data_IF_088635174116
#
_entry.id   IF_088635174116
#
_cell.length_a   1.000
_cell.length_b   1.000
_cell.length_c   1.000
_cell.angle_alpha   90.00
_cell.angle_beta   90.00
_cell.angle_gamma   90.00
#
_symmetry.space_group_name_H-M   'P 1'
#
loop_
_entity.id
_entity.type
_entity.pdbx_description
1 polymer ?
#
# COMPACT_ATOMS: atom_id res chain seq x y z
N UNK A 1 2.97 12.83 -22.02
CA UNK A 1 4.12 13.79 -21.08
C UNK A 1 3.02 15.20 -21.07
N UNK A 2 1.90 15.44 -21.42
CA UNK A 2 1.33 17.08 -21.32
C UNK A 2 0.14 16.73 -20.28
N UNK A 3 -0.12 15.64 -19.78
CA UNK A 3 -0.52 16.07 -18.41
C UNK A 3 -0.18 16.16 -17.22
N UNK A 4 1.17 16.15 -17.09
CA UNK A 4 1.97 16.44 -15.87
C UNK A 4 2.41 17.92 -15.79
N UNK A 5 2.25 18.38 -16.79
CA UNK A 5 2.77 20.17 -17.10
C UNK A 5 1.71 21.34 -16.38
N UNK A 6 0.60 20.65 -16.70
CA UNK A 6 -0.86 21.67 -16.15
C UNK A 6 -1.26 21.19 -15.10
N UNK A 7 -0.45 21.26 -13.65
CA UNK A 7 -0.80 21.45 -12.58
C UNK A 7 -0.69 22.13 -11.59
N UNK A 8 0.57 22.86 -12.56
CA UNK A 8 1.44 23.94 -11.66
C UNK A 8 0.81 25.51 -11.52
N UNK A 9 -0.07 25.46 -12.76
CA UNK A 9 -0.84 26.50 -12.98
C UNK A 9 -2.27 27.01 -12.30
N UNK A 10 -2.69 26.34 -12.04
CA UNK A 10 -4.06 26.28 -10.71
C UNK A 10 -3.30 27.57 -9.52
N UNK A 11 -4.21 29.05 -9.25
CA UNK A 11 -4.13 29.19 -8.37
C UNK A 11 -4.71 28.34 -7.55
N UNK A 12 -4.08 27.60 -6.43
CA UNK A 12 -4.85 26.55 -5.70
C UNK A 12 -5.36 27.76 -4.13
N UNK A 13 -6.76 27.42 -4.09
CA UNK A 13 -7.60 28.31 -3.27
C UNK A 13 -6.68 27.94 -2.03
N UNK A 14 -5.74 28.39 -1.12
CA UNK A 14 -5.17 28.45 0.00
C UNK A 14 -5.61 27.35 1.60
N UNK A 15 -7.35 27.69 1.60
CA UNK A 15 -8.35 27.32 2.01
C UNK A 15 -8.42 25.77 1.91
N UNK A 16 -8.99 25.32 0.27
CA UNK A 16 -9.58 24.56 -0.40
C UNK A 16 -8.03 23.52 -0.27
N UNK A 17 -7.45 23.61 -0.57
CA UNK A 17 -6.28 22.70 -1.69
C UNK A 17 -6.02 21.64 -0.04
N UNK A 18 -5.44 22.13 1.33
CA UNK A 18 -5.52 21.76 2.63
C UNK A 18 -6.31 20.35 2.77
N UNK A 19 -7.63 20.68 2.61
CA UNK A 19 -8.93 20.19 3.03
C UNK A 19 -8.78 19.14 2.14
N UNK A 20 -8.52 19.32 -0.03
CA UNK A 20 -8.48 17.83 -0.95
C UNK A 20 -7.55 16.96 -0.36
N UNK A 21 -6.02 17.60 0.24
CA UNK A 21 -5.37 16.74 0.45
C UNK A 21 -5.32 16.05 2.02
N UNK A 22 -6.33 16.52 2.77
CA UNK A 22 -6.89 15.53 4.07
C UNK A 22 -7.40 14.48 3.39
N UNK A 23 -8.50 14.81 2.35
CA UNK A 23 -9.71 14.24 2.32
C UNK A 23 -8.85 12.67 0.89
N UNK A 24 -8.08 13.23 0.29
CA UNK A 24 -6.75 12.23 -0.54
C UNK A 24 -5.84 11.70 0.62
N UNK A 25 -5.47 11.77 1.27
CA UNK A 25 -5.14 11.16 2.83
C UNK A 25 -5.68 9.93 3.58
N UNK A 26 -7.55 10.47 4.04
CA UNK A 26 -8.00 9.42 4.49
C UNK A 26 -8.33 8.08 3.16
N UNK A 27 -8.46 8.27 1.81
CA UNK A 27 -8.85 7.30 1.03
C UNK A 27 -7.28 6.86 0.84
N UNK A 28 -6.08 6.98 0.69
CA UNK A 28 -5.07 6.71 0.85
C UNK A 28 -5.21 5.36 2.45
N UNK A 29 -5.21 6.19 3.25
CA UNK A 29 -5.44 5.83 4.81
C UNK A 29 -6.58 4.73 4.60
N UNK A 30 -7.46 4.49 3.71
CA UNK A 30 -8.45 3.76 3.33
C UNK A 30 -7.82 2.05 2.83
N UNK A 31 -7.21 2.87 1.43
CA UNK A 31 -6.68 1.96 0.67
C UNK A 31 -5.62 0.81 1.23
N UNK A 32 -4.64 1.54 2.42
CA UNK A 32 -3.82 0.94 2.67
C UNK A 32 -4.56 -0.41 4.21
N UNK A 33 -5.58 -0.15 4.41
CA UNK A 33 -6.48 -1.53 5.09
C UNK A 33 -6.88 -2.27 4.44
N UNK A 34 -8.07 -1.88 2.63
CA UNK A 34 -8.91 -2.69 2.17
C UNK A 34 -8.03 -3.43 1.40
N UNK A 35 -7.98 -5.60 1.35
CA UNK A 35 -8.00 -5.88 0.23
C UNK A 35 -7.77 -5.73 -0.76
N UNK A 36 -7.06 -5.73 -1.78
CA UNK A 36 -8.05 -5.46 -3.20
C UNK A 36 -7.39 -4.00 -3.75
N UNK A 37 -7.30 -3.13 -2.22
CA UNK A 37 -6.41 -1.98 -3.03
C UNK A 37 -5.39 -1.10 -2.61
N UNK A 38 -4.38 -0.77 -3.50
CA UNK A 38 -3.31 -0.72 -2.70
C UNK A 38 -3.26 0.70 -2.78
N UNK A 39 -2.69 1.07 -1.36
CA UNK A 39 -2.32 2.08 -0.71
C UNK A 39 -1.49 2.91 -1.98
N UNK A 40 -0.45 2.15 -2.67
CA UNK A 40 0.41 2.95 -3.10
C UNK A 40 0.10 3.31 -4.76
N UNK A 41 -0.98 2.46 -5.29
CA UNK A 41 -1.67 2.86 -6.77
C UNK A 41 -2.73 4.15 -6.21
N UNK A 42 -2.76 4.46 -4.93
CA UNK A 42 -3.60 5.78 -4.76
C UNK A 42 -2.76 7.30 -4.62
N UNK A 43 -1.80 6.64 -4.03
CA UNK A 43 -0.42 7.71 -3.74
C UNK A 43 -0.06 8.42 -5.74
N UNK A 44 -0.01 7.39 -6.42
CA UNK A 44 0.09 7.47 -7.98
C UNK A 44 -0.80 8.37 -8.53
N UNK A 45 -2.05 7.74 -8.35
CA UNK A 45 -3.11 8.53 -8.92
C UNK A 45 -3.83 9.72 -8.35
N UNK A 46 -3.13 10.14 -7.11
CA UNK A 46 -3.18 11.57 -6.91
C UNK A 46 -2.03 12.32 -7.34
N UNK A 47 -0.99 11.39 -7.32
CA UNK A 47 0.49 12.16 -8.06
C UNK A 47 0.92 12.38 -6.55
N UNK A 48 0.63 11.91 -5.56
CA UNK A 48 1.68 12.00 -4.36
C UNK A 48 2.82 11.15 -4.00
N UNK A 49 2.79 9.89 -4.93
CA UNK A 49 4.04 9.12 -5.22
C UNK A 49 5.41 9.96 -5.32
N UNK A 50 5.60 10.86 -6.26
CA UNK A 50 6.83 11.67 -6.50
C UNK A 50 6.77 12.62 -5.56
N UNK A 51 6.06 13.20 -4.89
CA UNK A 51 6.68 14.22 -3.84
C UNK A 51 7.16 13.58 -2.64
N UNK A 52 6.85 12.54 -2.65
CA UNK A 52 7.03 11.12 -1.22
C UNK A 52 8.14 10.55 -1.59
N UNK A 53 8.71 10.09 -2.75
CA UNK A 53 9.72 9.20 -3.37
C UNK A 53 10.62 10.75 -3.09
N UNK A 54 10.70 11.77 -3.74
CA UNK A 54 11.93 12.69 -3.81
C UNK A 54 12.29 13.25 -1.98
N UNK A 55 10.94 13.38 -0.70
CA UNK A 55 11.41 13.40 0.07
C UNK A 55 11.90 12.73 1.07
N UNK A 56 11.55 10.95 0.77
CA UNK A 56 12.57 10.43 1.21
C UNK A 56 13.75 10.14 0.85
N UNK A 57 14.35 10.71 -0.66
CA UNK A 57 15.52 10.26 -1.35
C UNK A 57 16.37 11.69 -0.86
N UNK A 58 15.73 12.51 -0.61
CA UNK A 58 16.94 13.77 0.05
C UNK A 58 16.07 14.79 1.27
N UNK A 59 15.85 14.36 1.93
CA UNK A 59 15.04 14.88 3.37
C UNK A 59 15.09 16.33 3.33
N UNK A 60 16.85 16.64 3.81
CA UNK A 60 16.97 18.06 4.23
C UNK A 60 16.48 18.54 2.90
N UNK A 61 16.86 18.91 2.11
CA UNK A 61 16.53 19.24 0.44
C UNK A 61 15.11 19.51 0.29
N UNK A 62 13.97 18.66 0.64
CA UNK A 62 13.16 18.85 -0.15
C UNK A 62 11.69 18.79 0.98
N UNK A 63 12.47 19.06 2.49
CA UNK A 63 11.72 18.90 3.41
C UNK A 63 10.54 20.24 3.46
N UNK A 64 11.10 21.24 3.25
CA UNK A 64 10.35 22.67 3.03
C UNK A 64 9.50 22.47 1.95
N UNK A 65 9.97 21.66 1.11
CA UNK A 65 9.29 21.75 -0.51
C UNK A 65 7.94 21.21 -0.17
N UNK A 66 8.10 20.20 0.33
CA UNK A 66 7.07 19.39 0.27
C UNK A 66 5.69 19.31 1.80
N UNK A 67 6.78 19.75 2.88
CA UNK A 67 6.25 18.76 4.02
C UNK A 67 4.58 19.93 4.31
N UNK A 68 4.23 20.89 3.74
CA UNK A 68 3.06 21.44 4.18
C UNK A 68 1.73 20.41 3.43
N UNK A 69 2.15 19.46 2.72
CA UNK A 69 1.20 18.77 2.01
C UNK A 69 1.10 17.84 2.65
N UNK A 70 2.49 17.31 2.80
CA UNK A 70 2.59 15.79 3.45
C UNK A 70 1.80 15.61 4.77
N UNK A 71 1.81 17.16 5.34
CA UNK A 71 1.72 17.15 6.72
C UNK A 71 0.16 16.75 6.85
N UNK A 72 -1.13 17.29 5.60
CA UNK A 72 -2.08 17.29 5.67
C UNK A 72 -2.70 15.41 4.98
N UNK A 73 -1.59 15.62 3.86
CA UNK A 73 -1.65 13.99 4.05
C UNK A 73 -2.21 12.83 5.02
N UNK A 74 -0.99 12.65 5.56
CA UNK A 74 -0.58 12.22 6.66
C UNK A 74 -1.91 12.44 7.59
N UNK A 75 -1.95 13.36 7.94
CA UNK A 75 -3.27 12.91 8.76
C UNK A 75 -4.30 12.55 8.28
N UNK A 76 -4.82 12.82 7.09
CA UNK A 76 -5.81 12.47 6.50
C UNK A 76 -5.59 10.90 6.78
N UNK A 77 -4.47 10.18 6.27
CA UNK A 77 -4.06 8.55 6.10
C UNK A 77 -4.39 8.52 7.43
N UNK A 78 -3.84 9.10 8.59
CA UNK A 78 -4.08 8.60 9.86
C UNK A 78 -5.14 8.59 10.53
N UNK A 79 -6.46 9.36 10.07
CA UNK A 79 -7.35 9.19 10.34
C UNK A 79 -8.29 7.99 9.14
N UNK A 80 -8.05 8.05 8.45
CA UNK A 80 -8.63 6.77 7.19
C UNK A 80 -8.24 5.77 7.65
N UNK A 81 -6.90 5.26 8.05
CA UNK A 81 -6.65 4.50 8.44
C UNK A 81 -6.97 4.15 9.75
N UNK A 82 -7.09 4.58 10.69
CA UNK A 82 -7.36 4.60 12.58
C UNK A 82 -8.67 3.90 12.03
N UNK A 83 -9.72 5.35 11.07
CA UNK A 83 -11.04 4.72 11.37
C UNK A 83 -11.57 3.27 10.66
N UNK A 84 -10.77 3.41 9.45
CA UNK A 84 -11.06 1.92 8.61
C UNK A 84 -10.85 0.57 9.42
N UNK A 85 -9.85 0.83 10.04
CA UNK A 85 -9.29 -0.41 10.86
C UNK A 85 -10.17 -0.37 12.17
N UNK A 86 -10.80 0.18 12.95
CA UNK A 86 -11.90 -0.44 13.69
C UNK A 86 -13.11 -1.15 13.52
N UNK A 87 -13.73 -0.26 11.82
CA UNK A 87 -14.41 -0.66 11.46
C UNK A 87 -14.34 -1.93 10.81
N UNK A 88 -13.38 -2.18 9.71
CA UNK A 88 -12.94 -3.49 9.62
C UNK A 88 -12.92 -4.43 10.82
N UNK A 89 -11.77 -4.58 11.50
CA UNK A 89 -12.22 -5.27 12.99
C UNK A 89 -13.32 -5.76 13.35
N UNK A 90 -14.42 -4.26 13.67
CA UNK A 90 -15.56 -5.04 14.58
C UNK A 90 -16.36 -6.06 13.33
N UNK A 91 -15.69 -5.44 11.71
CA UNK A 91 -17.18 -5.98 10.56
C UNK A 91 -16.64 -7.93 10.60
N UNK A 92 -15.40 -7.56 10.95
CA UNK A 92 -14.79 -9.00 10.81
C UNK A 92 -15.33 -9.55 11.96
N UNK A 93 -15.36 -9.40 13.13
CA UNK A 93 -15.27 -10.48 13.88
C UNK A 93 -17.54 -10.41 14.53
N UNK A 94 -17.81 -9.76 13.92
CA UNK A 94 -19.46 -9.91 13.65
C UNK A 94 -19.66 -10.65 12.53
N UNK A 95 -19.32 -10.75 11.04
CA UNK A 95 -19.71 -11.47 10.43
C UNK A 95 -18.37 -11.04 8.90
N UNK A 96 -17.31 -12.15 9.73
CA UNK A 96 -16.29 -12.82 8.81
C UNK A 96 -16.23 -13.22 7.11
N UNK A 97 -18.01 -14.26 6.75
CA UNK A 97 -17.96 -14.53 5.67
C UNK A 97 -18.11 -13.12 4.72
N UNK A 98 -18.97 -12.44 5.27
CA UNK A 98 -19.51 -11.00 4.78
C UNK A 98 -18.29 -10.06 3.73
N UNK A 99 -17.85 -9.68 4.81
CA UNK A 99 -16.71 -9.11 4.60
C UNK A 99 -15.43 -9.74 4.03
N UNK A 100 -15.12 -10.79 3.84
CA UNK A 100 -14.22 -11.59 3.17
C UNK A 100 -14.71 -11.60 1.62
N UNK A 101 -16.31 -11.91 1.67
CA UNK A 101 -16.75 -11.71 0.08
C UNK A 101 -16.79 -10.24 -0.25
N UNK A 102 -16.98 -9.23 0.46
CA UNK A 102 -16.17 -7.92 -0.28
C UNK A 102 -15.12 -7.84 -0.82
N UNK A 103 -14.07 -8.38 0.47
CA UNK A 103 -12.81 -7.73 -0.27
C UNK A 103 -12.37 -9.03 -1.11
N UNK A 104 -12.98 -10.51 -1.16
CA UNK A 104 -12.62 -10.77 -2.98
C UNK A 104 -13.13 -10.11 -3.94
N UNK A 105 -14.37 -8.69 -3.71
CA UNK A 105 -15.09 -8.83 -4.75
C UNK A 105 -14.12 -6.99 -5.33
N UNK A 106 -13.31 -6.45 -3.91
CA UNK A 106 -12.92 -5.53 -4.05
C UNK A 106 -11.20 -6.35 -5.04
N UNK A 107 -10.77 -7.41 -4.88
CA UNK A 107 -9.31 -8.36 -5.30
C UNK A 107 -9.94 -8.46 -6.88
N UNK A 108 -11.15 -8.47 -7.14
CA UNK A 108 -11.51 -9.25 -8.39
C UNK A 108 -12.01 -8.05 -9.55
N UNK A 109 -12.38 -7.13 -8.86
CA UNK A 109 -12.63 -5.94 -9.12
C UNK A 109 -11.40 -4.69 -9.86
N UNK A 110 -10.40 -5.34 -9.00
CA UNK A 110 -8.57 -4.40 -9.82
C UNK A 110 -8.43 -5.45 -10.49
N UNK A 111 -8.35 -6.72 -11.06
CA UNK A 111 -8.27 -7.37 -11.85
C UNK A 111 -8.20 -6.47 -13.32
N UNK A 112 -9.27 -5.81 -13.80
CA UNK A 112 -9.03 -5.18 -15.26
C UNK A 112 -8.08 -4.24 -15.46
N UNK A 113 -8.19 -3.39 -14.22
CA UNK A 113 -6.92 -2.08 -14.14
C UNK A 113 -5.60 -2.46 -14.32
N UNK A 114 -5.32 -4.01 -13.17
CA UNK A 114 -3.95 -4.73 -13.68
C UNK A 114 -4.16 -5.54 -15.02
N UNK A 115 -4.61 -5.65 -15.69
CA UNK A 115 -4.47 -6.30 -16.97
C UNK A 115 -4.20 -5.20 -17.75
N UNK A 116 -5.09 -3.64 -17.84
CA UNK A 116 -4.56 -2.53 -18.51
C UNK A 116 -3.47 -2.25 -18.69
N UNK A 117 -2.55 -1.54 -16.99
CA UNK A 117 -1.61 -1.35 -16.62
C UNK A 117 -0.05 -2.24 -17.38
N UNK A 118 -0.43 -3.39 -17.56
CA UNK A 118 0.25 -4.67 -18.41
C UNK A 118 0.38 -4.66 -19.55
N UNK A 119 -0.41 -3.58 -20.43
CA UNK A 119 -0.64 -3.36 -21.98
C UNK A 119 0.38 -2.07 -21.82
N UNK A 120 0.32 -1.37 -21.36
CA UNK A 120 0.59 0.04 -21.58
C UNK A 120 2.28 -0.30 -21.49
N UNK A 121 2.64 -1.34 -20.49
CA UNK A 121 4.42 -1.87 -20.87
C UNK A 121 4.90 -1.98 -22.14
N UNK A 122 4.45 -3.31 -22.28
CA UNK A 122 4.55 -4.31 -24.08
C UNK A 122 3.26 -4.37 -24.65
N UNK A 123 3.00 -3.88 -25.75
CA UNK A 123 1.97 -4.97 -26.31
C UNK A 123 1.63 -6.31 -26.19
N UNK A 124 0.91 -7.46 -25.59
CA UNK A 124 -0.05 -8.82 -25.30
C UNK A 124 0.51 -9.61 -26.42
N UNK A 125 1.57 -10.40 -25.84
CA UNK A 125 2.11 -11.54 -26.80
C UNK A 125 1.28 -12.90 -26.37
N UNK A 126 1.29 -13.77 -27.15
CA UNK A 126 1.37 -15.49 -26.61
C UNK A 126 2.33 -15.69 -25.53
N UNK A 127 3.32 -15.22 -25.55
CA UNK A 127 4.15 -15.62 -24.48
C UNK A 127 3.91 -14.93 -23.16
N UNK A 128 3.41 -13.98 -23.05
CA UNK A 128 2.77 -13.06 -22.05
C UNK A 128 1.86 -13.98 -21.33
N UNK A 129 0.96 -14.21 -22.25
CA UNK A 129 -0.04 -15.26 -21.38
C UNK A 129 -0.01 -16.61 -20.85
N UNK A 130 1.42 -17.02 -21.74
CA UNK A 130 1.70 -18.11 -20.98
C UNK A 130 2.43 -17.84 -19.97
N UNK A 131 3.32 -16.94 -19.55
CA UNK A 131 4.47 -16.71 -18.59
C UNK A 131 3.17 -16.34 -17.43
N UNK A 132 2.40 -15.66 -17.29
CA UNK A 132 1.42 -15.04 -16.38
C UNK A 132 0.61 -16.11 -16.07
N UNK A 133 0.00 -17.21 -17.15
CA UNK A 133 -0.20 -18.77 -16.62
C UNK A 133 0.37 -19.08 -15.60
N UNK A 134 1.85 -19.83 -16.14
CA UNK A 134 2.78 -20.63 -15.76
C UNK A 134 2.62 -19.61 -14.02
N UNK A 135 3.46 -18.48 -13.83
CA UNK A 135 3.54 -17.66 -12.63
C UNK A 135 2.15 -18.05 -11.78
N UNK A 136 1.06 -17.58 -12.08
CA UNK A 136 -0.17 -18.01 -11.58
C UNK A 136 -0.43 -19.18 -10.73
N UNK A 137 0.16 -20.39 -11.83
CA UNK A 137 0.21 -21.88 -11.20
C UNK A 137 1.45 -22.17 -10.39
N UNK A 138 2.34 -21.50 -10.14
CA UNK A 138 3.33 -21.60 -9.27
C UNK A 138 3.48 -21.28 -8.11
N UNK A 139 2.56 -19.66 -8.27
CA UNK A 139 2.26 -19.32 -7.03
C UNK A 139 1.10 -19.99 -6.42
N UNK A 140 -0.09 -19.91 -7.12
CA UNK A 140 -0.84 -21.27 -6.34
C UNK A 140 -0.48 -22.57 -5.81
N UNK A 141 0.93 -23.25 -6.35
CA UNK A 141 0.82 -24.41 -6.06
C UNK A 141 1.82 -23.79 -4.56
N UNK A 142 2.73 -22.88 -4.53
CA UNK A 142 3.35 -22.91 -3.22
C UNK A 142 2.42 -22.31 -2.36
N UNK A 143 1.45 -21.57 -2.96
CA UNK A 143 0.78 -21.50 -1.38
C UNK A 143 -0.15 -22.47 -1.15
N UNK A 144 -0.68 -23.49 -1.64
CA UNK A 144 -1.12 -24.34 -1.52
C UNK A 144 -0.02 -25.45 -0.65
N UNK A 145 0.63 -25.55 -0.96
CA UNK A 145 1.82 -26.39 -0.55
C UNK A 145 2.32 -26.05 1.26
N UNK A 146 2.50 -24.23 1.26
CA UNK A 146 2.51 -23.71 2.23
C UNK A 146 1.34 -24.09 3.29
N UNK A 147 0.10 -23.59 2.70
CA UNK A 147 -0.53 -24.17 3.81
C UNK A 147 -1.09 -25.62 4.53
N UNK A 148 -0.82 -26.69 3.55
CA UNK A 148 -1.02 -28.07 3.62
C UNK A 148 0.33 -28.51 4.82
N UNK A 149 1.30 -27.93 4.75
CA UNK A 149 2.48 -28.77 5.36
C UNK A 149 3.01 -27.82 6.45
N UNK A 150 2.95 -26.20 6.46
CA UNK A 150 3.43 -25.33 7.62
C UNK A 150 2.24 -24.94 8.44
N UNK A 151 1.84 -24.81 9.31
CA UNK A 151 0.71 -23.87 9.99
C UNK A 151 1.50 -22.56 9.83
N UNK A 152 0.72 -21.99 8.51
CA UNK A 152 1.15 -20.51 7.95
C UNK A 152 0.80 -19.49 8.99
N UNK A 153 -0.05 -19.80 9.78
CA UNK A 153 -1.21 -18.92 10.62
C UNK A 153 -0.19 -18.62 11.98
N UNK A 154 0.28 -17.25 11.38
CA UNK A 154 1.58 -16.74 12.47
C UNK A 154 0.70 -16.37 14.15
N UNK A 155 1.47 -16.48 14.86
CA UNK A 155 0.88 -16.03 16.40
C UNK A 155 0.93 -14.62 16.40
N UNK A 156 0.10 -13.82 16.88
CA UNK A 156 0.06 -12.55 17.21
C UNK A 156 1.39 -12.14 18.48
N UNK A 157 2.02 -11.91 17.87
CA UNK A 157 3.63 -11.79 18.57
C UNK A 157 4.53 -10.42 18.02
N UNK A 158 5.35 -9.56 18.88
CA UNK A 158 6.02 -9.13 18.23
C UNK A 158 6.93 -8.85 17.02
N UNK A 159 7.66 -10.04 16.93
CA UNK A 159 8.11 -10.51 15.77
C UNK A 159 7.04 -10.71 14.59
N UNK A 160 5.83 -11.21 14.88
CA UNK A 160 4.91 -11.30 14.09
C UNK A 160 4.17 -9.59 13.41
N UNK A 161 4.27 -8.60 14.25
CA UNK A 161 4.19 -7.13 14.07
C UNK A 161 5.27 -6.41 13.26
N UNK A 162 6.43 -6.68 13.58
CA UNK A 162 7.81 -6.34 12.87
C UNK A 162 7.03 -6.90 11.62
N UNK A 163 7.10 -8.04 11.11
CA UNK A 163 6.59 -8.73 9.90
C UNK A 163 5.19 -7.99 9.02
N UNK A 164 4.57 -7.58 9.99
CA UNK A 164 3.68 -6.47 9.48
C UNK A 164 4.12 -5.39 8.41
N UNK A 165 4.82 -4.15 9.44
CA UNK A 165 5.20 -3.21 9.24
C UNK A 165 6.30 -3.79 7.81
N UNK A 166 7.42 -4.83 7.70
CA UNK A 166 7.91 -4.75 6.54
C UNK A 166 7.35 -5.03 5.17
N UNK A 167 6.13 -6.23 5.24
CA UNK A 167 5.22 -6.16 4.40
C UNK A 167 4.41 -5.24 4.17
N UNK A 168 4.06 -4.06 4.95
CA UNK A 168 3.41 -2.26 4.53
C UNK A 168 3.89 -1.61 3.60
N UNK A 169 5.83 -1.72 4.41
CA UNK A 169 6.78 -0.93 3.73
C UNK A 169 6.94 -1.46 2.66
N UNK A 170 7.39 -2.73 1.97
CA UNK A 170 7.31 -2.95 0.36
C UNK A 170 6.14 -2.95 0.26
N UNK A 171 5.12 -2.87 0.64
CA UNK A 171 3.68 -2.56 -0.74
C UNK A 171 3.68 -1.40 -1.20
N UNK A 172 4.30 -0.51 0.23
CA UNK A 172 3.86 1.32 0.19
C UNK A 172 5.33 1.78 -1.28
N UNK A 173 5.96 1.38 -1.24
CA UNK A 173 7.15 1.26 -2.40
C UNK A 173 6.92 0.59 -3.77
N UNK A 174 6.40 -0.69 -3.92
CA UNK A 174 6.27 -1.61 -4.74
C UNK A 174 4.76 -1.58 -5.46
N UNK A 175 4.28 -0.30 -6.47
CA UNK A 175 2.82 -0.15 -6.64
C UNK A 175 2.29 -1.79 -6.93
N UNK A 176 1.21 -2.30 -7.03
CA UNK A 176 0.09 -3.50 -7.15
C UNK A 176 0.58 -4.30 -6.02
N UNK A 177 1.55 -4.24 -4.72
CA UNK A 177 1.46 -5.34 -3.87
C UNK A 177 0.59 -4.98 -2.69
N UNK A 178 -0.30 -5.87 -2.59
CA UNK A 178 -1.54 -6.05 -1.40
C UNK A 178 -1.20 -6.69 -0.52
N UNK A 179 -0.18 -5.11 0.91
CA UNK A 179 0.08 -6.11 2.03
C UNK A 179 -0.76 -6.51 2.96
N UNK A 180 -2.58 -5.95 2.84
CA UNK A 180 -3.54 -6.66 3.76
C UNK A 180 -3.80 -7.84 2.94
N UNK A 181 -3.71 -8.68 1.47
CA UNK A 181 -3.64 -9.57 1.05
C UNK A 181 -2.79 -10.83 1.81
N UNK A 182 -1.62 -10.58 1.90
CA UNK A 182 -0.60 -11.23 2.07
C UNK A 182 -0.98 -11.45 3.93
N UNK A 183 -1.23 -10.25 4.95
CA UNK A 183 -1.58 -10.45 6.06
C UNK A 183 -2.73 -11.55 6.56
N UNK A 184 -3.92 -11.23 5.21
CA UNK A 184 -4.84 -12.05 5.66
C UNK A 184 -4.28 -13.60 5.65
N UNK A 185 -3.71 -14.14 4.62
CA UNK A 185 -3.42 -15.07 4.38
C UNK A 185 -2.26 -15.76 5.29
N UNK A 186 -1.51 -14.63 6.20
CA UNK A 186 -0.85 -14.96 7.45
C UNK A 186 -1.73 -15.20 8.71
N UNK A 187 -3.08 -14.72 8.68
CA UNK A 187 -3.57 -14.82 10.00
C UNK A 187 -3.41 -13.31 10.51
N UNK A 188 -2.43 -12.77 10.00
CA UNK A 188 -2.18 -11.33 11.46
C UNK A 188 -2.80 -10.30 10.88
N UNK A 189 -3.64 -10.08 9.75
CA UNK A 189 -4.88 -8.61 9.58
C UNK A 189 -5.51 -8.69 10.38
N UNK A 190 -6.37 -9.71 11.32
CA UNK A 190 -7.41 -9.01 12.45
C UNK A 190 -6.31 -8.46 13.86
N UNK A 191 -5.85 -9.66 14.18
CA UNK A 191 -4.75 -8.89 14.96
C UNK A 191 -4.15 -7.66 15.17
N UNK A 192 -3.12 -7.08 14.13
CA UNK A 192 -3.18 -5.97 13.50
C UNK A 192 -4.33 -5.02 13.22
N UNK A 193 -5.78 -5.02 13.28
CA UNK A 193 -6.59 -4.48 13.14
C UNK A 193 -7.31 -3.71 14.37
N UNK A 194 -6.97 -4.71 15.05
CA UNK A 194 -7.51 -4.72 16.54
C UNK A 194 -6.58 -3.92 17.51
N UNK A 195 -5.10 -3.96 17.34
CA UNK A 195 -4.01 -3.32 17.79
C UNK A 195 -4.33 -2.31 17.24
N UNK A 196 -4.29 -1.62 15.92
CA UNK A 196 -4.16 -0.64 15.44
C UNK A 196 -5.40 0.40 16.10
N UNK A 197 -6.44 0.20 15.86
CA UNK A 197 -8.00 0.46 16.47
C UNK A 197 -7.68 0.42 18.03
N UNK A 198 -6.93 0.07 19.14
CA UNK A 198 -7.41 0.19 20.02
C UNK A 198 -5.85 0.77 20.55
N UNK A 199 -5.01 1.07 19.54
CA UNK A 199 -3.89 2.08 19.59
C UNK A 199 -2.96 0.81 21.30
N UNK A 200 -2.75 -0.07 20.85
CA UNK A 200 -2.13 -0.86 21.70
C UNK A 200 -0.23 -0.46 21.04
N UNK A 201 0.44 -0.23 21.67
CA UNK A 201 1.73 -0.01 21.02
C UNK A 201 2.60 -1.10 21.55
N UNK A 202 2.23 -2.40 21.53
CA UNK A 202 2.48 -3.66 21.11
C UNK A 202 2.53 -3.99 19.90
N UNK A 203 1.84 -3.33 19.27
CA UNK A 203 1.59 -3.92 18.29
C UNK A 203 2.00 -2.75 16.87
N UNK A 204 2.02 -1.18 17.89
CA UNK A 204 1.78 -0.07 16.80
C UNK A 204 3.59 -0.18 16.76
N UNK A 205 4.61 -0.34 17.62
CA UNK A 205 6.19 0.05 17.99
C UNK A 205 6.53 -0.69 17.07
N UNK A 206 6.20 -2.43 16.90
CA UNK A 206 7.43 -3.20 16.37
C UNK A 206 6.54 -2.69 14.43
N UNK A 207 5.14 -2.29 13.98
CA UNK A 207 4.60 -2.29 12.83
C UNK A 207 5.44 -1.01 12.38
N UNK A 208 5.25 0.34 13.53
CA UNK A 208 6.15 1.58 12.96
C UNK A 208 7.76 1.39 12.70
N UNK A 209 8.16 0.88 13.44
CA UNK A 209 9.63 0.32 13.12
C UNK A 209 10.31 0.06 12.12
N UNK A 210 9.62 -1.15 11.74
CA UNK A 210 9.72 -1.63 10.30
C UNK A 210 9.65 -1.22 9.10
N UNK A 211 7.73 -0.70 8.93
CA UNK A 211 7.80 -0.02 8.20
C UNK A 211 8.82 1.38 7.82
N UNK A 212 8.95 1.55 8.81
CA UNK A 212 9.84 3.07 8.64
C UNK A 212 11.51 2.97 8.13
N UNK A 213 11.54 1.94 8.78
CA UNK A 213 13.02 1.10 8.18
C UNK A 213 13.15 0.57 6.70
N UNK A 214 12.34 -0.09 6.87
CA UNK A 214 11.78 -0.65 5.09
C UNK A 214 11.67 0.23 4.19
N UNK A 215 10.89 1.78 4.13
CA UNK A 215 10.70 2.70 3.12
C UNK A 215 11.79 3.38 3.29
N UNK A 216 12.69 3.84 4.55
CA UNK A 216 13.64 4.58 4.08
C UNK A 216 14.95 3.56 3.52
N UNK A 217 15.44 2.62 3.78
CA UNK A 217 16.21 1.76 3.49
C UNK A 217 15.91 1.52 1.34
N UNK A 218 14.95 1.17 1.04
CA UNK A 218 14.33 0.75 -0.07
C UNK A 218 13.98 2.07 -1.02
N UNK A 219 13.41 3.06 -0.53
CA UNK A 219 13.56 4.79 -1.03
C UNK A 219 15.00 4.78 -1.79
N UNK A 220 15.80 4.68 -1.11
CA UNK A 220 17.27 4.63 -1.46
C UNK A 220 17.83 3.77 -2.92
N UNK A 221 17.50 2.69 -2.67
CA UNK A 221 17.06 1.32 -4.00
C UNK A 221 16.85 2.18 -5.30
N UNK A 222 15.71 2.21 -4.99
CA UNK A 222 14.66 2.48 -6.32
C UNK A 222 14.83 3.79 -6.88
N UNK A 223 15.32 4.88 -5.99
CA UNK A 223 15.92 6.03 -6.46
C UNK A 223 17.18 5.50 -7.34
N UNK A 224 18.09 4.77 -6.33
CA UNK A 224 19.48 4.71 -7.15
C UNK A 224 19.27 3.87 -8.91
N UNK A 225 18.10 2.86 -8.72
CA UNK A 225 17.57 2.62 -10.09
C UNK A 225 16.76 3.26 -11.01
N UNK A 226 16.27 4.22 -10.51
CA UNK A 226 15.54 5.25 -11.42
C UNK A 226 16.38 6.44 -11.97
N UNK A 227 17.47 6.58 -11.20
CA UNK A 227 18.90 7.48 -11.67
C UNK A 227 19.90 6.72 -12.92
N UNK A 228 19.86 5.31 -12.39
CA UNK A 228 20.84 4.23 -14.04
C UNK A 228 19.50 4.31 -15.27
N UNK A 229 18.52 4.30 -15.16
CA UNK A 229 17.74 4.21 -16.46
C UNK A 229 17.63 5.56 -17.08
N UNK A 230 17.75 6.62 -16.41
CA UNK A 230 17.76 8.21 -16.99
C UNK A 230 19.04 8.60 -17.64
N UNK A 231 19.85 7.58 -17.53
CA UNK A 231 21.40 7.89 -18.06
C UNK A 231 21.91 7.03 -19.30
N UNK A 232 20.76 6.14 -19.95
CA UNK A 232 20.36 5.58 -21.28
C UNK A 232 19.10 6.11 -21.67
#
# INVERSE_FOLDING_TARGET
>A
TKGAENMDSKKQNPIVQPIIWIMEGILIGFGAILPGISGGALLVAFGMYKPIIDLLSNPIKNFKKHIYMLAFVIIGGAIGFVGLSGLAAYLLEKNTAILTCVFAGFIIGTIPELLEDAVEVEPRSNKSYISMSIGFLVLLTILMLLKQNINVILEPNFFSFLFCGLIWGLSFIVPGLSSSSLLLFFGLYQPMLDGISKFDFGVLIPLAITFIACILLLSKLVNKLFKKQHNI
#
